data_IF_196479390559
#
_entry.id   IF_196479390559
#
_cell.length_a   1.000
_cell.length_b   1.000
_cell.length_c   1.000
_cell.angle_alpha   90.00
_cell.angle_beta   90.00
_cell.angle_gamma   90.00
#
_symmetry.space_group_name_H-M   'P 1'
#
loop_
_entity.id
_entity.type
_entity.pdbx_description
1 polymer ?
#
# COMPACT_ATOMS: atom_id res chain seq x y z
N UNK A 1 -15.89 -60.89 25.33
CA UNK A 1 -14.31 -60.60 25.02
C UNK A 1 -13.85 -60.05 24.00
N UNK A 2 -13.40 -59.17 24.23
CA UNK A 2 -12.61 -57.74 23.50
C UNK A 2 -13.25 -57.42 22.48
N UNK A 3 -14.16 -55.93 22.25
CA UNK A 3 -14.09 -54.52 21.48
C UNK A 3 -13.23 -54.61 19.97
N UNK A 4 -13.12 -54.64 19.08
CA UNK A 4 -12.02 -54.75 17.98
C UNK A 4 -12.11 -53.30 17.65
N UNK A 5 -13.00 -51.96 18.36
CA UNK A 5 -13.04 -50.91 17.60
C UNK A 5 -11.56 -49.43 18.49
N UNK A 6 -10.29 -50.10 17.39
CA UNK A 6 -9.14 -48.98 17.63
C UNK A 6 -8.30 -49.66 16.73
N UNK A 7 -9.23 -49.07 15.58
CA UNK A 7 -7.89 -48.96 14.30
C UNK A 7 -8.08 -47.92 13.34
N UNK A 8 -9.41 -47.24 13.47
CA UNK A 8 -9.91 -45.86 12.73
C UNK A 8 -9.70 -44.31 13.28
N UNK A 9 -8.70 -44.21 14.43
CA UNK A 9 -8.90 -42.89 14.86
C UNK A 9 -7.47 -42.03 14.69
N UNK A 10 -6.62 -42.96 14.11
CA UNK A 10 -4.90 -42.32 13.61
C UNK A 10 -4.99 -41.88 12.37
N UNK A 11 -6.18 -41.75 11.02
CA UNK A 11 -6.10 -40.95 10.07
C UNK A 11 -6.80 -39.78 10.08
N UNK A 12 -7.38 -39.38 11.00
CA UNK A 12 -8.60 -38.17 10.64
C UNK A 12 -7.39 -36.76 11.12
N UNK A 13 -6.57 -36.88 11.78
CA UNK A 13 -5.39 -35.92 12.56
C UNK A 13 -4.73 -34.88 11.63
N UNK A 14 -4.48 -35.58 10.61
CA UNK A 14 -3.77 -35.31 9.74
C UNK A 14 -3.92 -34.26 8.87
N UNK A 15 -5.13 -33.92 8.36
CA UNK A 15 -5.67 -32.69 7.56
C UNK A 15 -6.44 -31.82 8.46
N UNK A 16 -6.23 -31.62 9.57
CA UNK A 16 -6.81 -30.50 10.40
C UNK A 16 -5.43 -29.47 10.50
N UNK A 17 -4.27 -29.53 10.11
CA UNK A 17 -3.18 -28.57 10.00
C UNK A 17 -2.89 -27.51 8.90
N UNK A 18 -3.70 -27.75 8.10
CA UNK A 18 -3.54 -26.69 6.96
C UNK A 18 -4.23 -26.21 6.70
N UNK A 19 -5.75 -26.10 7.21
CA UNK A 19 -6.51 -24.67 7.19
C UNK A 19 -6.41 -23.55 7.69
N UNK A 20 -5.54 -23.26 8.91
CA UNK A 20 -5.22 -22.81 9.94
C UNK A 20 -4.58 -21.55 9.25
N UNK A 21 -3.59 -21.91 8.43
CA UNK A 21 -2.55 -20.79 7.96
C UNK A 21 -3.10 -19.93 7.09
N UNK A 22 -4.16 -20.63 6.11
CA UNK A 22 -4.75 -19.91 5.41
C UNK A 22 -5.74 -18.92 5.62
N UNK A 23 -6.42 -18.89 6.72
CA UNK A 23 -7.33 -17.77 7.13
C UNK A 23 -6.25 -17.23 8.21
N UNK A 24 -5.41 -17.36 8.58
CA UNK A 24 -4.15 -16.30 9.49
C UNK A 24 -3.71 -15.24 8.00
N UNK A 25 -3.52 -15.53 7.37
CA UNK A 25 -2.72 -14.96 6.50
C UNK A 25 -3.81 -14.25 5.54
N UNK A 26 -5.07 -14.12 5.14
CA UNK A 26 -5.74 -13.74 4.71
C UNK A 26 -6.51 -12.23 5.53
N UNK A 27 -6.76 -13.12 6.79
CA UNK A 27 -6.66 -11.88 8.05
C UNK A 27 -5.68 -10.35 8.09
N UNK A 28 -4.52 -10.82 7.98
CA UNK A 28 -3.80 -10.19 8.34
C UNK A 28 -3.43 -9.23 7.32
N UNK A 29 -3.50 -9.55 6.20
CA UNK A 29 -3.47 -8.66 5.10
C UNK A 29 -5.21 -8.02 4.68
N UNK A 30 -5.86 -8.31 5.03
CA UNK A 30 -7.28 -7.69 5.37
C UNK A 30 -7.06 -6.27 6.24
N UNK A 31 -6.52 -6.42 7.41
CA UNK A 31 -6.24 -5.95 8.46
C UNK A 31 -5.55 -4.94 8.12
N UNK A 32 -4.22 -4.92 7.18
CA UNK A 32 -3.06 -4.22 6.60
C UNK A 32 -4.01 -3.10 5.43
N UNK A 33 -4.60 -3.89 5.00
CA UNK A 33 -5.45 -3.06 3.90
C UNK A 33 -6.83 -1.92 4.06
N UNK A 34 -7.44 -2.19 5.26
CA UNK A 34 -8.32 -1.72 6.09
C UNK A 34 -7.51 -0.05 6.71
N UNK A 35 -6.34 -0.58 7.49
CA UNK A 35 -5.78 0.58 7.89
C UNK A 35 -5.15 1.72 6.98
N UNK A 36 -4.97 0.74 5.56
CA UNK A 36 -4.47 2.21 4.48
C UNK A 36 -5.41 2.78 4.26
N UNK A 37 -6.80 2.25 3.86
CA UNK A 37 -8.11 2.55 3.36
C UNK A 37 -8.35 3.99 4.39
N UNK A 38 -8.40 3.16 5.61
CA UNK A 38 -9.15 4.02 6.62
C UNK A 38 -7.82 5.31 6.76
N UNK A 39 -6.52 5.28 6.68
CA UNK A 39 -5.99 6.60 6.77
C UNK A 39 -6.27 7.69 5.68
N UNK A 40 -6.29 7.12 4.01
CA UNK A 40 -6.62 7.79 3.18
C UNK A 40 -8.00 8.69 3.24
N UNK A 41 -9.40 7.91 3.56
CA UNK A 41 -10.19 8.38 3.84
C UNK A 41 -10.38 9.33 4.95
N UNK A 42 -9.86 9.24 6.07
CA UNK A 42 -9.44 10.14 7.15
C UNK A 42 -8.50 11.71 6.23
N UNK A 43 -7.63 11.24 5.63
CA UNK A 43 -7.23 12.31 5.30
C UNK A 43 -8.24 13.46 4.14
N UNK A 44 -8.73 12.50 3.15
CA UNK A 44 -10.06 13.27 2.24
C UNK A 44 -10.89 14.12 3.06
N UNK A 45 -11.43 13.27 4.31
CA UNK A 45 -12.06 13.91 5.09
C UNK A 45 -11.47 15.54 5.56
N UNK A 46 -10.48 15.46 6.01
CA UNK A 46 -9.71 16.44 7.12
C UNK A 46 -9.41 17.75 6.12
N UNK A 47 -8.99 17.04 4.37
CA UNK A 47 -9.24 18.01 3.39
C UNK A 47 -10.60 18.83 3.34
N UNK A 48 -11.20 17.91 3.42
CA UNK A 48 -12.61 18.32 3.02
C UNK A 48 -12.97 19.71 3.79
N UNK A 49 -12.84 19.70 5.26
CA UNK A 49 -12.99 20.67 6.50
C UNK A 49 -11.55 21.83 6.10
N UNK A 50 -10.83 21.32 6.17
CA UNK A 50 -9.52 22.63 6.59
C UNK A 50 -8.78 23.09 5.07
N UNK A 51 -9.76 22.62 4.29
CA UNK A 51 -9.00 23.06 2.79
C UNK A 51 -7.69 22.37 2.11
N UNK A 52 -7.43 22.34 0.88
CA UNK A 52 -6.31 21.43 0.43
C UNK A 52 -4.84 22.35 0.79
N UNK A 53 -4.54 23.25 1.10
CA UNK A 53 -2.96 23.89 0.79
C UNK A 53 -2.84 23.74 2.49
N UNK A 54 -3.39 23.33 3.06
CA UNK A 54 -3.32 23.60 5.10
C UNK A 54 -3.25 22.41 5.19
N UNK A 55 -3.96 21.79 4.54
CA UNK A 55 -3.84 19.57 4.68
C UNK A 55 -2.51 19.44 4.49
N UNK A 56 -1.97 19.64 3.18
CA UNK A 56 -0.87 18.90 2.41
C UNK A 56 0.39 19.44 3.00
N UNK A 57 0.15 20.52 3.62
CA UNK A 57 1.08 21.54 4.65
C UNK A 57 1.37 20.24 5.58
N UNK A 58 0.25 19.60 6.50
CA UNK A 58 0.29 18.96 7.54
C UNK A 58 0.99 18.02 7.36
N UNK A 59 0.59 17.08 5.85
CA UNK A 59 0.95 15.97 5.85
C UNK A 59 2.83 15.91 5.47
N UNK A 60 3.59 17.20 4.69
CA UNK A 60 4.57 17.49 4.77
C UNK A 60 5.32 17.76 5.93
N UNK A 61 4.92 18.12 7.07
CA UNK A 61 5.54 18.56 8.21
C UNK A 61 5.59 17.15 9.57
N UNK A 62 4.08 16.77 9.43
CA UNK A 62 4.02 15.76 10.19
C UNK A 62 4.49 14.36 10.42
N UNK A 63 5.16 14.14 9.15
CA UNK A 63 5.55 12.80 8.74
C UNK A 63 4.15 11.73 8.14
N UNK A 64 3.85 12.21 7.48
CA UNK A 64 2.02 11.53 7.79
C UNK A 64 2.28 10.15 6.46
N UNK A 65 2.05 9.21 6.57
CA UNK A 65 2.10 8.19 5.49
C UNK A 65 0.93 8.48 4.68
N UNK A 66 0.67 9.19 4.42
CA UNK A 66 -0.27 10.10 2.64
C UNK A 66 1.11 10.64 1.99
N UNK A 67 1.14 10.27 0.93
CA UNK A 67 1.25 11.10 -0.21
C UNK A 67 0.32 12.22 -0.93
N UNK A 68 1.18 12.91 -1.82
CA UNK A 68 -0.11 13.92 -2.99
C UNK A 68 0.63 13.82 -4.00
N UNK A 69 0.14 13.76 -5.16
CA UNK A 69 0.40 14.17 -6.55
C UNK A 69 -0.30 14.87 -7.55
N UNK A 70 -0.27 16.13 -8.05
CA UNK A 70 -0.93 16.29 -9.27
C UNK A 70 -1.28 15.22 -10.54
N UNK A 71 -1.95 15.60 -11.00
CA UNK A 71 -2.02 14.83 -12.02
C UNK A 71 -0.83 15.22 -13.64
N UNK A 72 0.04 16.33 -13.80
CA UNK A 72 1.11 16.45 -14.01
C UNK A 72 2.01 16.24 -14.08
N UNK A 73 1.95 15.13 -12.97
CA UNK A 73 3.14 14.60 -11.97
C UNK A 73 4.01 15.03 -11.21
N UNK A 74 3.64 16.39 -10.49
CA UNK A 74 4.23 17.44 -9.74
C UNK A 74 3.95 16.95 -8.08
N UNK A 75 5.08 16.41 -7.27
CA UNK A 75 4.84 16.01 -5.96
C UNK A 75 4.48 17.09 -5.32
N UNK A 76 3.11 16.96 -4.51
CA UNK A 76 2.64 17.71 -3.33
C UNK A 76 2.67 17.48 -2.27
N UNK A 77 2.94 16.08 -1.39
CA UNK A 77 3.73 15.45 -0.32
C UNK A 77 4.11 14.49 -0.60
N UNK A 78 5.37 14.25 0.14
CA UNK A 78 5.97 12.70 -0.20
C UNK A 78 6.80 12.58 1.16
N UNK A 79 6.36 11.76 2.57
CA UNK A 79 6.83 11.74 3.23
C UNK A 79 7.80 10.54 3.47
N UNK A 80 8.23 9.81 2.44
CA UNK A 80 9.23 9.02 2.21
C UNK A 80 10.57 9.59 1.33
N UNK A 81 10.15 10.48 0.52
CA UNK A 81 10.57 11.32 -0.40
C UNK A 81 10.57 12.64 -0.13
N UNK A 82 10.57 13.26 1.05
CA UNK A 82 10.65 14.82 1.31
C UNK A 82 11.41 15.60 0.20
N UNK A 83 12.39 15.26 -0.49
CA UNK A 83 13.65 15.96 -1.21
C UNK A 83 12.60 16.12 -2.63
N UNK A 84 11.80 15.08 -3.46
CA UNK A 84 10.38 14.93 -4.25
C UNK A 84 9.73 16.18 -4.22
N UNK A 85 9.48 16.98 -3.01
CA UNK A 85 8.05 17.84 -3.18
C UNK A 85 8.51 19.33 -4.18
N UNK A 86 7.69 19.80 -4.64
CA UNK A 86 7.25 20.91 -5.57
C UNK A 86 8.75 20.14 -6.90
N UNK A 87 8.81 18.89 -7.30
CA UNK A 87 9.34 18.64 -8.48
C UNK A 87 8.28 17.88 -9.19
N UNK A 88 8.37 17.65 -10.44
CA UNK A 88 7.81 17.08 -11.41
C UNK A 88 8.88 15.49 -11.35
N UNK A 89 7.68 14.42 -10.84
CA UNK A 89 8.13 13.06 -11.26
C UNK A 89 7.48 11.99 -12.27
N UNK A 90 7.10 13.05 -12.93
CA UNK A 90 6.09 11.94 -14.42
C UNK A 90 6.93 11.16 -14.82
N UNK A 91 7.95 11.27 -15.28
CA UNK A 91 8.86 9.81 -15.67
C UNK A 91 9.67 9.33 -14.60
N UNK A 92 9.32 9.31 -13.80
CA UNK A 92 10.01 8.44 -12.57
C UNK A 92 10.24 7.07 -12.56
N UNK A 93 11.07 6.11 -12.86
CA UNK A 93 10.96 5.39 -12.52
C UNK A 93 11.43 4.43 -11.67
N UNK A 94 10.87 3.54 -10.74
CA UNK A 94 11.15 2.80 -9.47
C UNK A 94 12.23 1.88 -9.52
N UNK A 95 12.34 0.98 -8.72
CA UNK A 95 13.85 0.21 -9.27
C UNK A 95 13.27 -0.59 -9.69
N UNK A 96 12.35 -1.44 -10.09
CA UNK A 96 11.75 -2.24 -11.04
C UNK A 96 11.81 -1.76 -12.89
N UNK A 97 12.03 0.05 -12.61
CA UNK A 97 11.98 0.56 -14.11
C UNK A 97 10.52 0.53 -14.59
N UNK A 98 9.74 0.70 -13.43
CA UNK A 98 7.71 0.96 -14.05
C UNK A 98 8.00 2.68 -13.39
N UNK A 99 7.11 3.01 -14.39
CA UNK A 99 6.80 4.16 -14.41
C UNK A 99 5.45 4.77 -12.97
N UNK A 100 6.13 4.85 -12.09
CA UNK A 100 5.35 4.80 -11.02
C UNK A 100 3.87 5.87 -10.96
N UNK A 101 4.58 7.15 -10.77
CA UNK A 101 3.58 8.57 -11.13
C UNK A 101 2.32 7.90 -12.07
N UNK A 102 3.45 7.50 -13.37
CA UNK A 102 2.08 8.21 -14.11
C UNK A 102 0.82 6.65 -14.33
N UNK A 103 1.78 5.79 -13.33
CA UNK A 103 0.58 3.87 -13.35
C UNK A 103 -0.54 4.63 -11.70
N UNK A 104 0.33 5.46 -11.30
CA UNK A 104 -0.47 6.13 -10.36
C UNK A 104 -1.92 7.22 -10.91
N UNK A 105 -1.34 8.44 -11.29
CA UNK A 105 -2.43 9.33 -11.75
C UNK A 105 -3.25 8.14 -12.95
N UNK A 106 -2.77 7.19 -13.51
CA UNK A 106 -3.69 6.61 -14.32
C UNK A 106 -4.73 5.87 -13.75
N UNK A 107 -4.29 5.40 -12.64
CA UNK A 107 -4.99 4.61 -11.48
C UNK A 107 -6.66 5.79 -10.75
N UNK A 108 -6.09 6.53 -10.58
CA UNK A 108 -6.88 7.81 -10.18
C UNK A 108 -7.92 8.24 -11.22
N UNK A 109 -7.21 8.34 -12.71
CA UNK A 109 -8.25 8.95 -13.61
C UNK A 109 -9.57 7.86 -14.17
N UNK A 110 -9.16 6.42 -13.59
CA UNK A 110 -10.07 5.80 -13.48
C UNK A 110 -11.01 5.33 -12.29
N UNK A 111 -10.74 6.19 -11.33
CA UNK A 111 -11.87 6.20 -10.20
C UNK A 111 -10.90 5.77 -8.72
N UNK A 112 -9.32 5.31 -8.75
CA UNK A 112 -8.77 5.37 -7.63
C UNK A 112 -8.94 3.12 -7.59
N UNK A 113 -8.14 2.67 -6.42
CA UNK A 113 -7.79 1.86 -6.00
C UNK A 113 -6.69 1.22 -5.77
N UNK A 114 -6.65 0.08 -5.65
CA UNK A 114 -4.90 -0.85 -5.22
C UNK A 114 -4.40 -0.91 -6.39
N UNK A 115 -2.42 -0.74 -6.13
CA UNK A 115 -1.65 -0.65 -7.02
C UNK A 115 -0.57 -1.52 -6.07
N UNK A 116 0.12 -2.40 -7.09
CA UNK A 116 1.25 -3.03 -6.22
C UNK A 116 2.21 -3.40 -7.14
N UNK A 117 3.30 -3.71 -6.53
CA UNK A 117 4.76 -4.07 -7.24
C UNK A 117 5.51 -2.85 -7.03
N UNK A 118 5.41 -1.82 -5.92
CA UNK A 118 6.30 -0.52 -6.36
C UNK A 118 7.43 -1.09 -5.06
N UNK A 119 8.05 -0.59 -5.92
CA UNK A 119 9.75 -0.89 -5.50
C UNK A 119 10.27 -0.15 -5.22
N UNK A 120 10.68 0.74 -4.14
CA UNK A 120 11.69 2.39 -3.78
C UNK A 120 11.95 2.01 -1.98
N UNK A 121 13.25 2.42 -2.88
CA UNK A 121 14.07 2.83 -1.82
C UNK A 121 13.37 3.93 -0.78
N UNK A 122 13.94 3.71 0.54
CA UNK A 122 13.62 4.44 1.84
C UNK A 122 14.61 5.27 1.37
N UNK A 123 14.40 6.71 1.30
CA UNK A 123 15.55 7.81 1.54
C UNK A 123 16.37 7.79 3.14
N UNK A 124 15.40 7.58 4.32
CA UNK A 124 16.04 7.82 5.33
C UNK A 124 17.20 6.44 5.50
N UNK A 125 16.78 5.66 5.15
CA UNK A 125 16.90 3.82 5.53
C UNK A 125 18.12 3.55 4.37
N UNK A 126 17.91 4.13 3.45
CA UNK A 126 18.42 3.25 2.00
C UNK A 126 18.07 2.01 1.61
N UNK A 127 17.25 1.44 2.35
CA UNK A 127 16.55 -0.01 2.45
C UNK A 127 15.62 -0.08 1.13
N UNK A 128 15.08 -0.74 -0.08
CA UNK A 128 14.56 -1.41 -0.84
C UNK A 128 13.39 -1.71 0.07
N UNK A 129 12.16 -1.61 -0.42
CA UNK A 129 11.46 -2.55 0.25
C UNK A 129 10.13 -2.27 -1.06
N UNK A 130 9.30 -3.31 -1.00
CA UNK A 130 7.72 -3.68 -1.85
C UNK A 130 6.94 -2.97 -1.04
N UNK A 131 5.71 -2.40 -1.79
CA UNK A 131 4.49 -1.77 -1.27
C UNK A 131 3.38 -1.68 -2.02
N UNK A 132 2.11 -1.87 -1.40
CA UNK A 132 0.94 -1.73 -2.01
C UNK A 132 0.47 -0.45 -1.48
N UNK A 133 -0.04 0.22 -2.87
CA UNK A 133 -0.30 1.89 -2.70
C UNK A 133 -2.04 1.87 -2.80
N UNK A 134 -3.02 2.20 -2.14
CA UNK A 134 -4.30 2.60 -1.85
C UNK A 134 -4.30 4.19 -2.56
N UNK A 135 -4.67 4.09 -3.98
CA UNK A 135 -4.87 5.54 -4.73
C UNK A 135 -6.91 6.08 -4.87
N UNK A 136 -6.54 7.23 -4.23
CA UNK A 136 -7.92 7.72 -4.10
C UNK A 136 -7.75 9.24 -4.92
N UNK A 137 -8.13 9.74 -5.84
CA UNK A 137 -8.73 10.98 -6.90
C UNK A 137 -9.09 11.93 -6.20
N UNK A 138 -8.98 13.28 -6.19
CA UNK A 138 -9.25 14.16 -5.16
C UNK A 138 -9.79 15.32 -6.24
N UNK A 139 -10.82 15.71 -6.12
CA UNK A 139 -11.18 17.32 -6.73
C UNK A 139 -9.92 18.13 -7.04
N UNK A 140 -10.00 18.72 -8.01
CA UNK A 140 -8.80 19.68 -8.54
C UNK A 140 -7.67 18.64 -9.23
N UNK A 141 -7.57 17.67 -9.61
CA UNK A 141 -6.41 17.51 -10.58
C UNK A 141 -5.30 16.83 -9.94
N UNK A 142 -6.01 15.95 -8.68
CA UNK A 142 -4.52 15.43 -8.13
C UNK A 142 -4.86 14.33 -7.12
N UNK A 143 -3.74 13.50 -6.78
CA UNK A 143 -3.86 12.36 -6.17
C UNK A 143 -3.64 11.85 -4.28
N UNK A 144 -4.53 11.57 -3.82
CA UNK A 144 -3.78 11.37 -3.02
C UNK A 144 -3.44 9.99 -2.27
N UNK A 145 -2.52 8.76 -1.43
CA UNK A 145 -2.30 8.03 -1.44
C UNK A 145 -1.76 7.18 -0.43
N UNK A 146 -1.95 6.43 -0.03
CA UNK A 146 -1.21 5.49 1.06
C UNK A 146 -0.62 4.00 0.90
N UNK A 147 0.48 3.71 1.69
CA UNK A 147 0.65 2.17 1.88
C UNK A 147 1.27 1.44 2.49
N UNK A 148 1.14 0.29 2.64
CA UNK A 148 2.33 -0.59 3.40
C UNK A 148 3.13 -1.80 2.91
N UNK A 149 3.97 -1.93 3.64
CA UNK A 149 5.40 -2.97 3.43
C UNK A 149 4.30 -4.28 2.77
N UNK A 150 5.61 -4.98 2.05
CA UNK A 150 5.27 -6.73 2.29
C UNK A 150 6.34 -7.28 1.57
N UNK A 151 6.81 -8.59 2.16
CA UNK A 151 8.26 -9.11 1.72
C UNK A 151 7.81 -9.20 0.43
N UNK A 152 9.42 -9.31 -0.53
CA UNK A 152 9.64 -9.43 -1.98
C UNK A 152 9.77 -10.89 -1.89
N UNK A 153 9.59 -11.56 -2.86
CA UNK A 153 10.05 -12.73 -3.12
C UNK A 153 10.71 -13.16 -3.10
N UNK A 154 11.35 -14.86 -3.42
CA UNK A 154 12.90 -15.08 -3.31
C UNK A 154 13.31 -14.88 -4.24
N UNK A 155 13.10 -14.45 -5.24
CA UNK A 155 13.86 -13.62 -6.70
C UNK A 155 13.81 -11.91 -6.54
N UNK A 156 13.47 -11.42 -5.13
CA UNK A 156 13.07 -9.98 -5.15
C UNK A 156 12.54 -9.28 -5.96
N UNK A 157 11.60 -10.19 -6.25
CA UNK A 157 10.67 -9.42 -7.17
C UNK A 157 9.34 -9.41 -6.24
N UNK A 158 8.82 -7.97 -6.12
CA UNK A 158 7.37 -7.58 -5.31
C UNK A 158 5.92 -8.09 -6.49
N UNK A 159 5.63 -9.00 -6.12
CA UNK A 159 5.11 -10.01 -6.77
C UNK A 159 3.59 -10.40 -4.94
N UNK A 160 2.72 -10.25 -4.95
CA UNK A 160 1.30 -11.04 -3.68
C UNK A 160 1.08 -11.95 -4.60
#
# INVERSE_FOLDING_TARGET
MKSSLQHYIFLAIYFFVFITDIWAGESLNNNKNNEVIERVKKAKTFIKEVGKEKEILTFRMTSSRIFAINFDGKVLASPLHPETIGTNQFDFKDASGLLAVQEEIAKAKVGGGWLQGRLRQNHATGKFACRKIYILPMQGNYLIGSWYYYPADKKKRCLI
#
